data_IF_587660529368
#
_entry.id   IF_587660529368
#
_cell.length_a   1.000
_cell.length_b   1.000
_cell.length_c   1.000
_cell.angle_alpha   90.00
_cell.angle_beta   90.00
_cell.angle_gamma   90.00
#
_symmetry.space_group_name_H-M   'P 1'
#
loop_
_entity.id
_entity.type
_entity.pdbx_description
1 polymer ?
#
# COMPACT_ATOMS: atom_id res chain seq x y z
N UNK A 1 6.85 16.29 -17.91
CA UNK A 1 5.54 15.68 -17.16
C UNK A 1 4.82 16.84 -15.81
N UNK A 2 3.90 17.05 -15.90
CA UNK A 2 2.82 17.68 -15.33
C UNK A 2 3.23 17.52 -13.97
N UNK A 3 2.70 18.26 -12.71
CA UNK A 3 2.67 18.29 -11.27
C UNK A 3 1.25 17.30 -10.99
N UNK A 4 0.34 17.55 -11.79
CA UNK A 4 -0.64 16.44 -11.57
C UNK A 4 -0.10 15.06 -11.84
N UNK A 5 0.51 14.64 -13.44
CA UNK A 5 1.02 13.75 -13.39
C UNK A 5 2.06 12.85 -12.71
N UNK A 6 3.08 13.32 -12.13
CA UNK A 6 3.96 13.60 -11.04
C UNK A 6 3.44 12.53 -10.03
N UNK A 7 2.02 13.28 -9.39
CA UNK A 7 1.66 12.78 -8.03
C UNK A 7 0.86 11.75 -8.47
N UNK A 8 -0.35 11.60 -9.49
CA UNK A 8 -0.93 10.59 -10.24
C UNK A 8 0.05 8.95 -10.34
N UNK A 9 1.31 9.23 -10.70
CA UNK A 9 2.36 8.33 -11.24
C UNK A 9 2.87 7.93 -9.65
N UNK A 10 2.62 8.94 -8.57
CA UNK A 10 3.32 8.64 -7.43
C UNK A 10 2.38 7.73 -6.36
N UNK A 11 1.11 7.99 -6.62
CA UNK A 11 0.03 7.35 -6.16
C UNK A 11 -0.41 5.84 -7.00
N UNK A 12 0.12 5.65 -7.45
CA UNK A 12 -0.04 4.77 -8.98
C UNK A 12 0.78 3.33 -8.45
N UNK A 13 1.75 3.80 -8.14
CA UNK A 13 3.36 3.13 -7.49
C UNK A 13 3.03 2.60 -6.63
N UNK A 14 2.71 3.39 -5.63
CA UNK A 14 2.26 3.29 -4.20
C UNK A 14 1.44 2.19 -4.05
N UNK A 15 -0.16 2.20 -5.07
CA UNK A 15 -0.89 1.23 -5.14
C UNK A 15 -0.60 0.11 -5.69
N UNK A 16 0.17 0.01 -6.39
CA UNK A 16 0.81 -1.16 -6.75
C UNK A 16 1.50 -2.70 -6.01
N UNK A 17 2.27 -1.35 -5.04
CA UNK A 17 3.19 -2.11 -4.08
C UNK A 17 2.58 -2.67 -3.19
N UNK A 18 1.54 -1.97 -2.77
CA UNK A 18 0.43 -2.68 -2.04
C UNK A 18 -0.26 -3.96 -2.51
N UNK A 19 -0.69 -3.87 -3.60
CA UNK A 19 -1.48 -4.64 -4.54
C UNK A 19 -0.70 -5.89 -4.19
N UNK A 20 0.92 -5.58 -4.64
CA UNK A 20 1.64 -6.73 -4.62
C UNK A 20 1.64 -7.25 -3.71
N UNK A 21 1.70 -6.76 -2.07
CA UNK A 21 1.74 -7.22 -1.17
C UNK A 21 0.50 -7.95 -0.84
N UNK A 22 -0.95 -7.05 -1.32
CA UNK A 22 -1.26 -7.70 -0.43
C UNK A 22 -2.02 -9.60 -1.58
N UNK A 23 -1.41 -9.36 -2.58
CA UNK A 23 -1.46 -10.82 -3.25
C UNK A 23 -0.41 -11.47 -2.92
N UNK A 24 1.13 -11.37 -2.32
CA UNK A 24 1.65 -11.83 -1.52
C UNK A 24 1.39 -12.34 -0.18
N UNK A 25 0.41 -11.87 0.67
CA UNK A 25 0.21 -11.64 1.86
C UNK A 25 -0.78 -13.06 2.18
N UNK A 26 -1.49 -13.67 0.92
CA UNK A 26 -1.75 -14.53 0.81
C UNK A 26 -1.37 -16.23 0.67
N UNK A 27 -0.06 -15.91 0.29
CA UNK A 27 0.92 -16.98 -0.25
C UNK A 27 1.84 -17.46 1.64
N UNK A 28 1.52 -18.60 2.47
CA UNK A 28 2.23 -18.91 3.10
C UNK A 28 3.65 -19.47 3.36
N UNK A 29 4.44 -19.56 2.30
CA UNK A 29 5.41 -19.80 2.06
C UNK A 29 6.46 -18.98 1.60
N UNK A 30 6.03 -17.80 1.81
CA UNK A 30 7.28 -16.68 1.32
C UNK A 30 8.26 -16.26 2.68
N UNK A 31 9.47 -16.22 2.32
CA UNK A 31 10.02 -15.53 3.55
C UNK A 31 10.07 -14.39 3.30
N UNK A 32 9.60 -13.97 4.20
CA UNK A 32 9.70 -11.71 3.72
C UNK A 32 11.04 -11.67 4.02
N UNK A 33 11.98 -12.44 4.86
CA UNK A 33 13.43 -11.78 5.09
C UNK A 33 14.25 -11.75 3.58
N UNK A 34 13.54 -12.35 2.57
CA UNK A 34 14.64 -12.69 1.43
C UNK A 34 14.13 -11.51 0.60
N UNK A 35 15.04 -11.24 -0.70
CA UNK A 35 14.84 -10.31 -1.68
C UNK A 35 14.03 -11.30 -2.44
N UNK A 36 13.17 -10.69 -3.61
CA UNK A 36 12.20 -9.22 -3.19
C UNK A 36 11.38 -8.69 -2.46
N UNK A 37 11.52 -10.07 -1.47
CA UNK A 37 10.42 -9.81 -0.45
C UNK A 37 10.42 -8.85 0.81
N UNK A 38 11.72 -9.12 1.08
CA UNK A 38 12.20 -8.04 2.13
C UNK A 38 12.05 -6.33 1.65
N UNK A 39 12.53 -6.40 0.55
CA UNK A 39 12.47 -4.97 -0.04
C UNK A 39 11.01 -4.38 0.38
N UNK A 40 10.00 -5.22 -0.31
CA UNK A 40 8.45 -4.93 -0.08
C UNK A 40 7.75 -4.88 1.28
N UNK A 41 8.61 -4.79 1.98
CA UNK A 41 8.30 -5.38 3.52
C UNK A 41 8.72 -4.25 4.15
N UNK A 42 10.13 -3.86 3.75
CA UNK A 42 10.85 -2.43 4.73
C UNK A 42 10.50 -1.43 3.54
N UNK A 43 9.30 -1.42 2.44
CA UNK A 43 9.18 -0.37 2.43
C UNK A 43 7.50 -0.19 2.66
N UNK A 44 6.54 -1.29 2.89
CA UNK A 44 5.21 -1.08 3.09
C UNK A 44 4.99 -1.40 4.35
N UNK A 45 6.05 -2.04 5.40
CA UNK A 45 5.45 -1.97 6.87
C UNK A 45 5.23 -0.66 7.91
N UNK A 46 6.96 0.50 7.36
CA UNK A 46 6.41 1.54 8.37
C UNK A 46 4.68 2.59 7.79
N UNK A 47 4.58 2.23 6.56
CA UNK A 47 3.34 2.73 6.33
C UNK A 47 1.83 2.01 6.92
N UNK A 48 1.49 0.91 6.88
CA UNK A 48 1.19 0.07 7.67
C UNK A 48 1.13 -0.41 9.02
N UNK A 49 2.25 0.12 9.76
CA UNK A 49 2.44 0.33 10.71
C UNK A 49 0.94 1.07 11.76
N UNK A 50 0.71 2.50 11.66
CA UNK A 50 -0.48 2.66 12.06
C UNK A 50 -1.98 2.21 12.16
N UNK A 51 -1.97 1.44 10.46
CA UNK A 51 -3.69 0.92 10.38
C UNK A 51 -3.35 -0.51 10.99
N UNK A 52 -2.61 -0.97 11.12
CA UNK A 52 -2.56 -2.80 12.27
C UNK A 52 -2.93 -2.25 13.92
N UNK A 53 -2.33 -1.01 14.38
CA UNK A 53 -2.55 -0.44 15.60
C UNK A 53 -3.98 -0.81 15.87
N UNK A 54 -5.18 0.05 14.56
CA UNK A 54 -6.16 0.08 14.65
C UNK A 54 -6.89 -0.91 14.16
N UNK A 55 -6.38 -1.54 13.45
CA UNK A 55 -7.41 -2.59 12.75
C UNK A 55 -6.46 -3.87 13.28
N UNK A 56 -7.41 -5.03 13.81
CA UNK A 56 -6.89 -6.21 14.69
C UNK A 56 -6.56 -7.19 13.35
N UNK A 57 -6.45 -8.25 13.32
CA UNK A 57 -6.15 -9.57 12.10
C UNK A 57 -7.63 -10.23 12.60
N UNK A 58 -8.25 -10.22 11.51
CA UNK A 58 -9.44 -11.08 11.42
C UNK A 58 -9.27 -12.31 10.53
N UNK A 59 -9.18 -13.44 11.64
CA UNK A 59 -8.73 -14.77 11.38
C UNK A 59 -7.72 -14.87 10.83
N UNK A 60 -6.82 -14.40 11.30
CA UNK A 60 -5.50 -14.92 10.92
C UNK A 60 -4.53 -14.25 9.76
N UNK A 61 -5.54 -13.60 8.90
CA UNK A 61 -5.48 -12.49 8.15
C UNK A 61 -4.79 -11.13 8.70
N UNK A 62 -4.03 -10.41 7.73
CA UNK A 62 -3.93 -8.98 7.91
C UNK A 62 -4.89 -7.93 7.03
N UNK A 63 -5.21 -7.87 7.17
CA UNK A 63 -6.35 -6.48 6.43
C UNK A 63 -5.71 -4.92 6.10
N UNK A 64 -4.57 -4.82 6.84
CA UNK A 64 -4.44 -3.48 6.59
C UNK A 64 -4.05 -3.06 5.10
N UNK A 65 -3.04 -3.97 4.54
CA UNK A 65 -2.45 -3.25 3.56
C UNK A 65 -3.99 -3.14 2.45
N UNK A 66 -4.87 -4.00 2.91
CA UNK A 66 -6.11 -3.84 1.98
C UNK A 66 -6.87 -2.66 2.36
N UNK A 67 -6.87 -1.82 3.59
CA UNK A 67 -7.61 -0.72 4.05
C UNK A 67 -6.82 0.14 3.18
N UNK A 68 -5.33 0.41 3.53
CA UNK A 68 -4.25 1.54 3.14
C UNK A 68 -4.41 1.73 1.76
N UNK A 69 -4.69 0.78 1.14
CA UNK A 69 -5.17 0.43 -0.78
C UNK A 69 -6.28 1.27 -0.79
N UNK A 70 -7.81 1.35 0.02
CA UNK A 70 -8.86 2.19 -0.60
C UNK A 70 -8.60 3.11 0.08
N UNK A 71 -7.65 3.60 1.42
CA UNK A 71 -7.51 4.83 1.85
C UNK A 71 -6.69 5.82 1.19
N UNK A 72 -5.35 4.98 0.11
CA UNK A 72 -4.85 5.72 -0.96
C UNK A 72 -5.49 6.22 -2.39
N UNK A 73 -6.57 5.23 -2.35
CA UNK A 73 -7.53 5.46 -3.49
C UNK A 73 -8.04 6.75 -3.37
N UNK A 74 -9.13 6.70 -2.45
CA UNK A 74 -9.45 7.69 -1.83
C UNK A 74 -8.33 9.33 -1.60
N UNK A 75 -7.38 9.11 -1.15
CA UNK A 75 -6.65 10.48 -0.81
C UNK A 75 -6.25 10.69 -2.44
N UNK A 76 -5.96 10.01 -3.71
CA UNK A 76 -5.34 10.20 -4.51
C UNK A 76 -6.49 11.05 -5.86
N UNK A 77 -8.08 11.24 -5.00
CA UNK A 77 -8.77 11.36 -5.54
C UNK A 77 -9.03 13.02 -5.12
N UNK A 78 -8.89 13.16 -3.64
CA UNK A 78 -8.76 13.99 -2.84
C UNK A 78 -7.40 15.18 -3.73
N UNK A 79 -5.87 14.51 -3.80
CA UNK A 79 -4.86 15.34 -4.03
C UNK A 79 -5.19 15.58 -5.67
N UNK A 80 -5.35 14.68 -6.31
CA UNK A 80 -5.92 15.09 -7.83
C UNK A 80 -6.41 15.99 -8.03
N UNK A 81 -7.73 16.49 -7.35
CA UNK A 81 -9.02 17.41 -7.28
C UNK A 81 -8.49 18.84 -7.02
N UNK A 82 -7.02 18.83 -5.97
CA UNK A 82 -6.94 20.25 -6.01
C UNK A 82 -5.83 20.89 -6.98
N UNK A 83 -4.86 19.54 -6.99
CA UNK A 83 -3.74 19.79 -8.18
C UNK A 83 -4.65 20.18 -9.68
N UNK A 84 -5.78 19.57 -9.70
CA UNK A 84 -6.36 20.30 -10.88
C UNK A 84 -7.20 21.19 -11.36
N UNK A 85 -6.81 22.01 -10.23
CA UNK A 85 -7.88 23.72 -9.98
C UNK A 85 -7.00 24.47 -10.61
#
# INVERSE_FOLDING_TARGET
MSLYEAIANLFQLLQLILLVRILLTWFPNINWYNQPFKFLRDVSDPILEPFRKIIPPIGGLDLSPMVLFFVLSLLEKVVLGFVNI
#
